data_IF_565600996966
#
_entry.id   IF_565600996966
#
_cell.length_a   1.000
_cell.length_b   1.000
_cell.length_c   1.000
_cell.angle_alpha   90.00
_cell.angle_beta   90.00
_cell.angle_gamma   90.00
#
_symmetry.space_group_name_H-M   'P 1'
#
loop_
_entity.id
_entity.type
_entity.pdbx_description
1 polymer ?
#
# COMPACT_ATOMS: atom_id res chain seq x y z
N UNK A 1 -11.41 29.45 -20.76
CA UNK A 1 -11.25 27.99 -19.72
C UNK A 1 -10.93 26.94 -20.83
N UNK A 2 -10.92 26.42 -21.90
CA UNK A 2 -10.80 25.43 -22.49
C UNK A 2 -8.78 24.81 -22.14
N UNK A 3 -8.42 26.15 -22.18
CA UNK A 3 -6.78 25.83 -22.01
C UNK A 3 -6.52 25.12 -20.48
N UNK A 4 -7.32 25.77 -19.63
CA UNK A 4 -6.89 24.96 -18.16
C UNK A 4 -7.30 23.46 -18.10
N UNK A 5 -8.54 22.76 -18.93
CA UNK A 5 -9.02 22.02 -19.03
C UNK A 5 -7.69 20.90 -19.71
N UNK A 6 -7.01 21.38 -20.99
CA UNK A 6 -6.27 20.58 -21.34
C UNK A 6 -4.89 20.70 -21.20
N UNK A 7 -4.30 21.98 -19.98
CA UNK A 7 -3.55 21.44 -19.16
C UNK A 7 -3.52 20.48 -18.06
N UNK A 8 -4.34 20.07 -17.01
CA UNK A 8 -4.68 19.31 -16.17
C UNK A 8 -4.51 17.97 -17.21
N UNK A 9 -5.65 17.60 -18.32
CA UNK A 9 -5.09 16.43 -18.94
C UNK A 9 -3.72 15.90 -19.38
N UNK A 10 -3.11 16.95 -20.31
CA UNK A 10 -1.49 16.52 -20.29
C UNK A 10 -0.88 16.41 -19.14
N UNK A 11 -1.13 16.97 -17.85
CA UNK A 11 -0.17 16.41 -16.74
C UNK A 11 -0.74 15.15 -16.68
N UNK A 12 -1.89 14.24 -16.61
CA UNK A 12 -2.32 13.01 -16.33
C UNK A 12 -1.77 12.18 -17.53
N UNK A 13 -1.77 12.68 -18.93
CA UNK A 13 -1.31 12.02 -19.81
C UNK A 13 0.63 11.93 -19.52
N UNK A 14 1.38 13.11 -18.92
CA UNK A 14 2.18 13.04 -18.83
C UNK A 14 2.74 12.12 -17.39
N UNK A 15 2.01 11.84 -16.50
CA UNK A 15 2.46 11.42 -15.70
C UNK A 15 2.02 9.92 -15.50
N UNK A 16 0.90 9.84 -16.52
CA UNK A 16 0.55 7.60 -16.95
C UNK A 16 1.83 7.56 -17.86
N UNK A 17 2.38 8.13 -19.06
CA UNK A 17 3.36 7.70 -19.65
C UNK A 17 4.89 7.16 -19.17
N UNK A 18 5.13 8.51 -18.23
CA UNK A 18 6.47 8.89 -17.48
C UNK A 18 6.51 7.70 -16.49
N UNK A 19 5.33 7.54 -15.86
CA UNK A 19 5.10 7.02 -14.11
C UNK A 19 4.44 5.77 -14.32
N UNK A 20 3.65 5.55 -15.18
CA UNK A 20 2.78 4.39 -14.95
C UNK A 20 1.38 4.47 -14.38
N UNK A 21 1.18 5.80 -13.82
CA UNK A 21 0.57 6.55 -12.46
C UNK A 21 -1.13 6.96 -13.12
N UNK A 22 -2.28 6.08 -12.37
CA UNK A 22 -3.30 6.91 -12.44
C UNK A 22 -4.15 5.97 -11.30
N UNK A 23 -5.20 7.20 -10.92
CA UNK A 23 -6.29 6.62 -9.93
C UNK A 23 -7.52 6.37 -10.97
N UNK A 24 -8.60 5.87 -10.22
CA UNK A 24 -9.95 6.04 -10.74
C UNK A 24 -10.76 7.49 -11.51
N UNK A 25 -10.31 8.33 -11.10
CA UNK A 25 -10.86 9.56 -11.20
C UNK A 25 -10.22 10.20 -12.47
N UNK A 26 -8.68 9.82 -12.66
CA UNK A 26 -7.60 10.50 -13.43
C UNK A 26 -8.06 9.73 -15.15
N UNK A 27 -8.72 8.09 -14.58
CA UNK A 27 -8.33 7.30 -15.85
C UNK A 27 -10.34 7.56 -16.71
N UNK A 28 -10.93 7.79 -15.31
CA UNK A 28 -11.76 8.13 -15.94
C UNK A 28 -12.05 9.33 -16.78
N UNK A 29 -11.25 10.62 -16.15
CA UNK A 29 -10.78 11.72 -16.79
C UNK A 29 -10.13 11.91 -18.46
N UNK A 30 -9.20 11.21 -17.96
CA UNK A 30 -8.72 10.60 -19.67
C UNK A 30 -9.23 10.40 -20.45
N UNK A 31 -10.44 8.73 -19.86
CA UNK A 31 -11.41 8.40 -21.32
C UNK A 31 -12.16 9.30 -21.34
N UNK A 32 -12.92 10.04 -20.88
CA UNK A 32 -13.83 11.30 -21.24
C UNK A 32 -13.07 11.92 -22.23
N UNK A 33 -11.81 12.35 -22.09
CA UNK A 33 -11.39 13.30 -22.70
C UNK A 33 -11.00 12.80 -24.09
N UNK A 34 -10.14 11.48 -24.33
CA UNK A 34 -9.67 10.85 -25.26
C UNK A 34 -11.18 10.65 -26.26
N UNK A 35 -12.35 9.82 -25.31
CA UNK A 35 -13.79 9.52 -26.29
C UNK A 35 -13.63 10.78 -27.22
N UNK A 36 -13.86 11.95 -26.38
CA UNK A 36 -14.36 13.24 -27.11
C UNK A 36 -13.63 13.24 -28.57
N UNK A 37 -12.47 13.56 -29.01
CA UNK A 37 -11.32 13.28 -29.70
C UNK A 37 -11.24 11.93 -30.89
N UNK A 38 -12.19 11.22 -30.45
CA UNK A 38 -11.65 10.05 -31.01
C UNK A 38 -13.23 9.36 -31.25
N UNK A 39 -14.66 9.90 -31.31
CA UNK A 39 -15.79 9.85 -30.97
C UNK A 39 -15.87 9.65 -32.77
N UNK A 40 -16.59 8.35 -33.45
CA UNK A 40 -16.89 8.72 -35.25
C UNK A 40 -17.64 9.66 -35.14
N UNK A 41 -19.03 9.79 -34.31
CA UNK A 41 -20.08 10.79 -34.40
C UNK A 41 -19.52 12.50 -34.83
N UNK A 42 -18.70 12.48 -33.67
CA UNK A 42 -18.04 13.94 -33.57
C UNK A 42 -16.62 13.93 -34.19
N UNK A 43 -15.83 13.26 -35.06
CA UNK A 43 -14.85 13.33 -36.21
C UNK A 43 -15.24 12.58 -37.60
N UNK A 44 -16.52 12.43 -37.45
CA UNK A 44 -16.34 11.82 -39.11
C UNK A 44 -15.94 10.37 -39.82
N UNK A 45 -14.86 9.82 -38.57
CA UNK A 45 -13.81 8.75 -38.87
C UNK A 45 -14.76 7.31 -38.61
N UNK A 46 -13.54 6.22 -39.38
CA UNK A 46 -14.46 4.80 -38.83
C UNK A 46 -14.62 4.65 -37.59
N UNK A 47 -13.86 5.07 -36.04
CA UNK A 47 -14.11 4.63 -34.87
C UNK A 47 -13.47 3.63 -34.45
N UNK A 48 -12.15 3.31 -35.27
CA UNK A 48 -11.39 2.40 -34.62
C UNK A 48 -10.21 2.81 -33.80
N UNK A 49 -9.97 4.01 -33.56
CA UNK A 49 -9.31 4.75 -32.55
C UNK A 49 -10.05 4.86 -31.30
N UNK A 50 -11.72 5.02 -31.47
CA UNK A 50 -12.41 4.70 -30.12
C UNK A 50 -12.84 3.78 -29.83
N UNK A 51 -12.47 2.52 -30.80
CA UNK A 51 -12.74 0.91 -29.79
C UNK A 51 -11.18 0.89 -29.32
N UNK A 52 -9.84 1.29 -29.59
CA UNK A 52 -8.89 1.28 -29.19
C UNK A 52 -8.83 1.41 -27.65
N UNK A 53 -9.78 3.11 -27.65
CA UNK A 53 -9.64 3.42 -26.57
C UNK A 53 -10.51 3.23 -25.31
N UNK A 54 -10.81 2.87 -25.41
CA UNK A 54 -12.41 2.35 -24.88
C UNK A 54 -11.71 0.23 -24.18
N UNK A 55 -11.03 -0.40 -24.99
CA UNK A 55 -10.42 -1.47 -24.79
C UNK A 55 -9.39 -1.05 -23.66
N UNK A 56 -8.57 0.53 -23.49
CA UNK A 56 -7.55 0.42 -23.08
C UNK A 56 -8.08 0.99 -21.37
N UNK A 57 -9.10 1.29 -21.49
CA UNK A 57 -9.71 1.97 -20.65
C UNK A 57 -10.02 0.64 -19.56
N UNK A 58 -10.93 -0.21 -20.34
CA UNK A 58 -11.23 -1.82 -19.87
C UNK A 58 -10.60 -1.96 -19.04
N UNK A 59 -9.56 -2.28 -19.66
CA UNK A 59 -8.35 -3.40 -18.92
C UNK A 59 -7.95 -2.48 -17.98
N UNK A 60 -7.00 -0.97 -18.27
CA UNK A 60 -6.68 -0.36 -17.08
C UNK A 60 -7.71 -0.50 -16.20
N UNK A 61 -8.94 -0.19 -15.94
CA UNK A 61 -10.42 -0.31 -15.10
C UNK A 61 -10.12 -1.60 -14.13
N UNK A 62 -9.96 -2.74 -14.96
CA UNK A 62 -10.21 -4.04 -14.35
C UNK A 62 -8.94 -4.00 -13.47
N UNK A 63 -7.69 -3.84 -14.11
CA UNK A 63 -6.51 -3.89 -12.97
C UNK A 63 -6.45 -3.38 -12.10
N UNK A 64 -7.34 -1.82 -12.32
CA UNK A 64 -7.53 -1.20 -10.82
C UNK A 64 -8.60 -1.94 -10.04
N UNK A 65 -9.66 -2.44 -10.80
CA UNK A 65 -10.93 -3.59 -9.62
C UNK A 65 -9.99 -4.55 -8.98
N UNK A 66 -9.85 -5.69 -9.91
CA UNK A 66 -8.84 -6.78 -9.66
C UNK A 66 -7.44 -6.40 -8.47
N UNK A 67 -7.01 -4.96 -7.99
CA UNK A 67 -6.59 -4.72 -6.85
C UNK A 67 -7.37 -4.61 -5.57
N UNK A 68 -8.30 -3.70 -6.01
CA UNK A 68 -9.57 -3.71 -4.66
C UNK A 68 -10.29 -4.91 -4.46
N UNK A 69 -10.34 -5.68 -5.29
CA UNK A 69 -11.40 -6.41 -5.46
C UNK A 69 -10.63 -8.10 -5.47
N UNK A 70 -9.28 -8.41 -5.47
CA UNK A 70 -8.89 -9.67 -4.95
C UNK A 70 -9.93 -10.37 -3.68
N UNK A 71 -10.72 -10.70 -3.87
CA UNK A 71 -10.88 -12.28 -3.13
C UNK A 71 -10.61 -13.01 -3.82
N UNK A 72 -9.46 -13.79 -3.05
CA UNK A 72 -8.72 -14.94 -3.86
C UNK A 72 -9.32 -16.02 -4.97
N UNK A 73 -9.19 -15.40 -5.88
CA UNK A 73 -9.34 -16.87 -6.99
C UNK A 73 -7.97 -17.93 -6.98
N UNK A 74 -8.35 -18.82 -6.49
CA UNK A 74 -7.43 -19.64 -5.99
C UNK A 74 -7.36 -20.33 -4.66
N UNK A 75 -6.39 -21.92 -4.50
CA UNK A 75 -6.45 -22.37 -3.14
C UNK A 75 -5.90 -21.22 -2.90
N UNK A 76 -6.00 -20.51 -1.54
CA UNK A 76 -4.65 -19.45 -1.32
C UNK A 76 -4.63 -19.76 0.52
N UNK A 77 -3.33 -20.67 0.29
CA UNK A 77 -3.17 -21.15 1.43
C UNK A 77 -2.34 -19.62 2.43
N UNK A 78 -3.29 -19.85 3.23
CA UNK A 78 -3.37 -18.37 4.12
C UNK A 78 -2.48 -18.78 5.53
N UNK A 79 -2.34 -19.79 5.97
CA UNK A 79 -1.48 -20.42 6.80
C UNK A 79 -0.27 -20.92 6.40
N UNK A 80 0.25 -20.84 5.47
CA UNK A 80 1.81 -21.00 4.75
C UNK A 80 2.75 -20.46 5.40
N UNK A 81 2.61 -18.99 5.57
CA UNK A 81 3.60 -18.07 6.24
C UNK A 81 3.74 -18.81 7.69
N UNK A 82 3.09 -19.24 8.81
CA UNK A 82 2.29 -19.78 9.61
C UNK A 82 3.65 -20.58 9.75
N UNK A 83 2.97 -21.63 8.52
CA UNK A 83 3.87 -23.11 8.93
C UNK A 83 5.41 -22.82 8.02
N UNK A 84 6.10 -22.00 7.79
CA UNK A 84 7.30 -21.56 7.32
C UNK A 84 7.96 -21.16 8.40
N UNK A 85 6.99 -20.37 9.12
CA UNK A 85 7.80 -19.75 10.64
C UNK A 85 7.85 -20.89 11.77
N UNK A 86 7.62 -22.09 11.76
CA UNK A 86 7.33 -23.08 12.38
C UNK A 86 6.21 -23.41 13.26
N UNK A 87 4.94 -22.92 13.07
CA UNK A 87 4.07 -22.81 13.52
C UNK A 87 2.65 -23.61 12.87
N UNK A 88 2.15 -24.86 13.58
CA UNK A 88 1.56 -25.14 13.70
C UNK A 88 0.47 -25.81 14.16
N UNK A 89 -1.01 -25.46 14.10
CA UNK A 89 -2.20 -25.05 14.90
C UNK A 89 -2.83 -23.69 14.07
N UNK A 90 -4.25 -23.82 15.00
CA UNK A 90 -5.35 -22.59 14.85
C UNK A 90 -4.48 -21.71 16.28
N UNK A 91 -4.19 -20.18 15.38
CA UNK A 91 -3.59 -18.87 16.27
C UNK A 91 -4.68 -18.07 16.39
N UNK A 92 -4.50 -17.52 16.99
CA UNK A 92 -5.66 -15.91 17.16
C UNK A 92 -5.20 -14.74 16.01
N UNK A 93 -6.40 -14.05 15.19
CA UNK A 93 -6.15 -13.58 13.82
C UNK A 93 -4.83 -12.63 14.21
N UNK A 94 -4.95 -11.78 15.36
CA UNK A 94 -4.00 -10.85 15.88
C UNK A 94 -2.37 -11.47 15.65
N UNK A 95 -2.16 -13.01 16.27
CA UNK A 95 -1.06 -13.19 16.32
C UNK A 95 -0.88 -13.38 14.88
N UNK A 96 -1.53 -14.10 13.83
CA UNK A 96 -1.62 -14.61 12.39
C UNK A 96 -0.76 -13.14 11.65
N UNK A 97 -1.34 -12.12 12.08
CA UNK A 97 -1.63 -11.18 11.57
C UNK A 97 0.04 -10.63 11.69
N UNK A 98 0.55 -10.36 12.68
CA UNK A 98 1.97 -10.39 13.13
C UNK A 98 2.84 -10.71 13.04
N UNK A 99 2.95 -12.36 12.89
CA UNK A 99 3.54 -13.17 11.91
C UNK A 99 3.84 -12.80 10.18
N UNK A 100 2.54 -12.39 9.96
CA UNK A 100 2.52 -11.94 8.28
C UNK A 100 3.01 -10.68 8.29
N UNK A 101 3.22 -9.72 9.23
CA UNK A 101 3.80 -8.68 9.22
C UNK A 101 5.10 -8.63 9.24
N UNK A 102 5.79 -9.22 10.08
CA UNK A 102 6.91 -9.61 10.20
C UNK A 102 7.90 -10.10 9.35
N UNK A 103 7.40 -11.05 8.58
CA UNK A 103 7.87 -11.38 7.25
C UNK A 103 7.73 -10.65 6.03
N UNK A 104 6.38 -9.76 6.41
CA UNK A 104 6.73 -8.23 5.00
C UNK A 104 7.47 -7.73 5.41
N UNK A 105 7.85 -7.03 6.60
CA UNK A 105 8.92 -5.94 7.06
C UNK A 105 10.35 -6.25 6.81
N UNK A 106 10.32 -7.94 6.77
CA UNK A 106 11.72 -8.37 7.22
C UNK A 106 12.49 -8.44 5.89
N UNK A 107 11.33 -8.88 4.86
CA UNK A 107 11.71 -9.27 3.42
C UNK A 107 11.53 -7.57 2.21
N UNK A 108 11.56 -6.76 3.34
CA UNK A 108 10.79 -5.16 2.70
C UNK A 108 10.23 -5.18 1.74
N UNK A 109 9.38 -5.63 1.49
CA UNK A 109 8.38 -5.07 0.78
C UNK A 109 7.68 -3.93 1.28
N UNK A 110 7.75 -3.20 2.11
CA UNK A 110 7.15 -2.06 2.00
C UNK A 110 8.05 -1.35 0.92
N UNK A 111 9.51 -1.62 -0.35
CA UNK A 111 9.95 -1.46 -1.26
C UNK A 111 9.30 -1.48 -2.34
N UNK A 112 8.84 -1.16 -2.87
CA UNK A 112 7.82 -1.47 -4.16
C UNK A 112 8.88 -2.52 -5.23
N UNK A 113 10.35 -1.79 -5.63
CA UNK A 113 11.12 -2.45 -6.03
C UNK A 113 11.61 -4.01 -6.31
N UNK A 114 11.24 -4.26 -4.81
CA UNK A 114 11.35 -6.17 -3.79
C UNK A 114 10.05 -6.10 -4.48
N UNK A 115 8.96 -6.05 -4.07
CA UNK A 115 7.41 -6.23 -4.55
C UNK A 115 7.51 -7.12 -5.74
N UNK A 116 7.83 -5.52 -6.49
CA UNK A 116 7.46 -5.75 -8.22
C UNK A 116 8.26 -6.93 -8.78
N UNK A 117 9.41 -7.45 -8.22
CA UNK A 117 10.27 -8.34 -8.85
C UNK A 117 9.97 -9.65 -9.46
N UNK A 118 10.17 -9.51 -10.86
CA UNK A 118 9.33 -10.88 -11.79
C UNK A 118 9.51 -12.16 -11.12
N UNK A 119 10.91 -12.87 -10.72
CA UNK A 119 11.41 -13.69 -10.04
C UNK A 119 10.22 -13.81 -8.98
N UNK A 120 10.01 -13.06 -7.67
CA UNK A 120 9.52 -12.89 -6.72
C UNK A 120 8.05 -12.60 -6.73
N UNK A 121 7.39 -12.54 -7.93
CA UNK A 121 5.99 -11.67 -7.43
C UNK A 121 5.14 -12.22 -6.77
N UNK A 122 4.84 -13.60 -7.72
CA UNK A 122 3.97 -14.62 -6.77
C UNK A 122 3.98 -14.85 -5.66
N UNK A 123 5.36 -14.90 -4.97
CA UNK A 123 5.90 -15.08 -3.59
C UNK A 123 5.73 -13.95 -2.51
N UNK A 124 5.77 -12.97 -3.21
CA UNK A 124 5.53 -11.54 -2.64
C UNK A 124 4.36 -11.22 -2.43
N UNK A 125 3.40 -11.58 -3.58
CA UNK A 125 1.53 -11.20 -3.75
C UNK A 125 0.90 -12.76 -2.59
N UNK A 126 1.77 -13.67 -2.31
CA UNK A 126 1.12 -14.59 -1.33
C UNK A 126 1.49 -13.71 0.23
N UNK A 127 2.11 -13.49 -0.07
CA UNK A 127 3.15 -12.41 1.32
C UNK A 127 1.93 -11.20 1.44
N UNK A 128 1.81 -10.72 1.21
CA UNK A 128 0.71 -9.18 1.19
C UNK A 128 -0.69 -9.42 1.33
N UNK A 129 -1.09 -10.54 0.64
CA UNK A 129 -2.31 -11.39 0.40
C UNK A 129 -2.70 -11.85 1.68
N UNK A 130 -1.86 -12.34 2.08
CA UNK A 130 -2.00 -12.93 4.05
C UNK A 130 -2.15 -12.55 5.14
N UNK A 131 -1.29 -11.34 4.59
CA UNK A 131 -1.30 -9.75 5.74
C UNK A 131 -3.02 -9.07 5.67
N UNK A 132 -3.38 -9.16 4.31
CA UNK A 132 -4.35 -8.55 4.28
C UNK A 132 -5.67 -9.70 5.01
N UNK A 133 -5.78 -10.90 4.74
CA UNK A 133 -6.66 -11.66 5.06
C UNK A 133 -6.29 -12.02 6.65
N UNK A 134 -5.55 -11.18 6.93
CA UNK A 134 -5.20 -11.87 8.83
C UNK A 134 -6.20 -10.45 9.18
N UNK A 135 -5.16 -9.37 8.63
CA UNK A 135 -6.11 -8.05 8.74
C UNK A 135 -7.63 -7.56 8.82
N UNK A 136 -8.02 -8.62 7.80
CA UNK A 136 -9.66 -8.48 7.39
C UNK A 136 -10.70 -9.22 8.86
N UNK A 137 -9.67 -10.09 9.46
CA UNK A 137 -10.14 -10.47 10.45
C UNK A 137 -9.87 -9.70 11.89
N UNK A 138 -9.05 -9.43 11.98
CA UNK A 138 -7.86 -8.88 13.10
C UNK A 138 -9.07 -7.42 13.34
N UNK A 139 -8.43 -6.44 12.24
CA UNK A 139 -9.13 -4.51 12.24
C UNK A 139 -9.15 -4.22 10.42
N UNK A 140 -10.28 -4.27 10.52
CA UNK A 140 -11.10 -3.99 9.25
C UNK A 140 -9.91 -2.82 8.50
N UNK A 141 -10.11 -1.91 9.45
CA UNK A 141 -9.57 -0.07 9.06
C UNK A 141 -7.80 -0.54 9.05
N UNK A 142 -7.63 -1.31 9.46
CA UNK A 142 -6.00 -1.53 9.36
C UNK A 142 -5.70 -2.70 8.21
N UNK A 143 -6.39 -3.34 8.00
CA UNK A 143 -6.60 -3.71 6.15
C UNK A 143 -7.13 -2.85 5.17
N UNK A 144 -7.98 -1.99 5.32
CA UNK A 144 -8.15 -0.60 4.12
C UNK A 144 -6.71 0.20 4.27
N UNK A 145 -6.19 0.80 5.73
CA UNK A 145 -4.90 1.33 5.47
C UNK A 145 -4.20 0.92 4.71
N UNK A 146 -3.63 -1.14 5.17
CA UNK A 146 -2.60 -1.34 4.61
C UNK A 146 -2.77 -1.71 3.29
N UNK A 147 -3.75 -2.08 2.56
CA UNK A 147 -4.40 -1.81 0.85
C UNK A 147 -3.35 -0.23 0.81
N UNK A 148 -4.35 0.70 1.17
CA UNK A 148 -3.95 2.14 0.78
C UNK A 148 -2.72 2.31 0.67
N UNK A 149 -1.51 1.67 2.10
CA UNK A 149 -0.03 1.95 1.96
C UNK A 149 0.93 1.30 0.71
N UNK A 150 -0.07 -0.13 0.74
CA UNK A 150 0.34 -0.90 -0.36
C UNK A 150 0.55 -0.47 -1.93
N UNK A 151 -1.05 0.70 -1.96
CA UNK A 151 -1.17 1.21 -3.42
C UNK A 151 -0.53 2.92 -4.05
N UNK A 152 -0.66 3.31 -2.33
CA UNK A 152 -0.14 5.02 -2.92
C UNK A 152 1.61 4.53 -3.10
N UNK A 153 1.96 5.32 -4.57
CA UNK A 153 3.08 5.09 -5.18
C UNK A 153 4.19 6.50 -4.68
N UNK A 154 3.66 7.58 -4.76
CA UNK A 154 4.38 8.54 -4.20
C UNK A 154 3.37 9.87 -3.95
N UNK A 155 4.29 10.52 -2.86
CA UNK A 155 3.61 11.92 -2.25
C UNK A 155 4.32 12.98 -3.24
N UNK A 156 3.50 14.09 -3.56
CA UNK A 156 4.21 15.02 -4.45
C UNK A 156 4.69 15.99 -3.08
N UNK A 157 6.03 15.75 -3.17
CA UNK A 157 7.07 16.56 -2.87
C UNK A 157 8.12 17.60 -3.29
N UNK A 158 7.21 18.79 -2.80
CA UNK A 158 7.87 19.85 -3.71
C UNK A 158 9.33 20.37 -3.50
N UNK A 159 9.81 20.35 -2.19
CA UNK A 159 10.51 20.61 -1.30
C UNK A 159 11.94 19.67 -1.28
N UNK A 160 12.78 20.38 -1.00
CA UNK A 160 14.59 19.32 -0.53
C UNK A 160 14.15 19.16 1.20
N UNK A 161 13.51 19.98 1.72
CA UNK A 161 13.00 19.82 2.94
C UNK A 161 12.39 18.64 3.34
N UNK A 162 10.57 18.84 2.46
CA UNK A 162 9.80 17.90 2.79
C UNK A 162 10.36 16.31 2.50
N UNK A 163 11.33 16.15 1.11
CA UNK A 163 12.06 14.67 1.31
C UNK A 163 12.55 14.22 2.04
N UNK A 164 13.53 15.09 2.74
CA UNK A 164 14.07 15.05 4.11
C UNK A 164 13.40 14.25 5.10
N UNK A 165 12.35 15.33 5.09
CA UNK A 165 11.55 15.00 6.31
C UNK A 165 10.54 13.53 6.30
N UNK A 166 10.28 13.66 4.89
CA UNK A 166 9.86 12.31 4.21
C UNK A 166 10.45 11.14 4.94
N UNK A 167 11.82 10.85 4.33
CA UNK A 167 12.58 9.85 4.66
C UNK A 167 13.00 9.57 5.66
N UNK A 168 13.08 10.98 6.43
CA UNK A 168 13.52 10.92 8.07
C UNK A 168 12.36 9.85 9.00
N UNK A 169 10.89 10.96 8.55
CA UNK A 169 9.76 9.73 8.91
C UNK A 169 9.51 8.22 9.10
N UNK A 170 9.90 8.16 7.59
CA UNK A 170 9.89 6.78 6.82
C UNK A 170 10.47 5.88 7.85
N UNK A 171 12.18 6.52 7.77
CA UNK A 171 12.96 5.75 8.58
C UNK A 171 12.80 5.33 9.86
N UNK A 172 12.16 6.31 10.50
CA UNK A 172 12.05 6.27 12.03
C UNK A 172 10.71 5.35 12.37
N UNK A 173 9.80 5.24 11.41
CA UNK A 173 8.81 4.41 10.67
C UNK A 173 9.04 2.92 10.79
N UNK A 174 9.95 2.78 10.08
CA UNK A 174 10.58 1.51 9.48
C UNK A 174 11.26 0.88 11.23
N UNK A 175 12.28 1.71 11.74
CA UNK A 175 13.32 1.20 13.12
C UNK A 175 11.81 1.21 13.81
N UNK A 176 10.53 1.91 14.02
CA UNK A 176 9.67 1.55 15.33
C UNK A 176 8.89 -0.21 14.72
N UNK A 177 8.74 -0.29 13.60
CA UNK A 177 8.34 -1.61 13.13
C UNK A 177 9.01 -2.84 13.64
N UNK A 178 10.57 -2.59 13.25
CA UNK A 178 11.28 -3.38 14.22
C UNK A 178 11.68 -3.29 15.66
N UNK A 179 11.60 -2.08 16.04
CA UNK A 179 11.38 -2.70 17.33
C UNK A 179 10.09 -3.16 17.97
N UNK A 180 8.67 -2.85 17.77
CA UNK A 180 7.21 -3.54 17.56
C UNK A 180 7.78 -5.43 17.57
N UNK A 181 8.13 -5.27 16.81
CA UNK A 181 7.95 -7.15 16.52
C UNK A 181 9.23 -7.73 17.58
N UNK A 182 10.29 -6.77 17.62
CA UNK A 182 11.15 -7.07 19.01
C UNK A 182 10.26 -7.00 20.34
N UNK A 183 9.36 -6.28 20.57
CA UNK A 183 8.47 -6.02 21.67
C UNK A 183 7.79 -7.56 21.80
N UNK A 184 7.14 -7.47 20.65
CA UNK A 184 6.04 -8.85 20.66
C UNK A 184 6.53 -10.24 21.11
N UNK A 185 8.09 -10.46 20.37
CA UNK A 185 8.92 -11.59 21.02
C UNK A 185 8.88 -11.94 22.25
N UNK A 186 9.77 -10.64 22.67
CA UNK A 186 10.50 -10.49 24.00
C UNK A 186 9.67 -10.33 25.12
N UNK A 187 8.71 -9.56 25.15
CA UNK A 187 7.74 -9.14 26.32
C UNK A 187 8.34 -7.84 26.71
N UNK A 188 9.70 -7.68 26.51
CA UNK A 188 10.07 -6.52 27.46
C UNK A 188 9.95 -4.83 27.18
N UNK A 189 9.21 -4.38 28.18
CA UNK A 189 8.75 -2.53 28.13
C UNK A 189 9.66 -1.91 27.28
N UNK A 190 10.98 -1.98 27.51
CA UNK A 190 11.77 -0.99 27.63
C UNK A 190 12.10 -0.68 25.90
N UNK A 191 11.66 -1.80 25.35
CA UNK A 191 11.61 -2.20 23.59
C UNK A 191 10.87 -1.58 23.21
N UNK A 192 9.14 -2.01 23.86
CA UNK A 192 8.06 -0.98 23.54
C UNK A 192 8.16 0.55 23.74
N UNK A 193 8.69 0.75 24.59
CA UNK A 193 9.29 2.28 24.99
C UNK A 193 10.15 3.28 23.54
N UNK A 194 10.66 2.53 23.54
CA UNK A 194 11.43 3.03 22.00
C UNK A 194 10.69 2.69 21.12
N UNK A 195 9.75 1.43 20.84
CA UNK A 195 8.84 1.45 19.27
C UNK A 195 7.97 2.50 19.58
N UNK A 196 7.76 2.74 20.51
CA UNK A 196 6.57 4.00 20.76
C UNK A 196 6.96 5.49 20.24
N UNK A 197 8.13 5.76 20.71
CA UNK A 197 8.62 7.38 20.35
C UNK A 197 9.53 6.80 18.54
N UNK A 198 9.43 6.45 18.30
CA UNK A 198 9.81 6.60 16.93
C UNK A 198 8.54 6.33 16.11
N UNK A 199 7.36 5.66 16.56
CA UNK A 199 5.99 6.25 15.73
C UNK A 199 5.54 7.45 16.20
N UNK A 200 5.57 7.81 16.92
CA UNK A 200 5.41 9.13 17.69
C UNK A 200 5.81 10.00 16.26
N UNK A 201 7.28 9.92 16.77
CA UNK A 201 8.26 10.54 15.95
C UNK A 201 8.28 10.73 14.44
N UNK A 202 7.97 9.39 14.11
CA UNK A 202 7.48 9.00 12.64
C UNK A 202 5.82 10.08 12.13
N UNK A 203 4.96 9.84 13.01
CA UNK A 203 3.27 10.44 12.89
C UNK A 203 3.73 12.18 12.25
N UNK A 204 4.61 13.02 13.48
CA UNK A 204 4.85 14.06 13.20
C UNK A 204 5.68 14.49 12.57
N UNK A 205 6.93 14.04 12.55
CA UNK A 205 7.80 14.38 11.13
C UNK A 205 7.00 14.16 9.29
N UNK A 206 6.25 13.27 9.65
CA UNK A 206 5.20 12.55 8.49
C UNK A 206 4.28 13.85 8.12
N UNK A 207 3.66 14.46 9.19
CA UNK A 207 2.46 15.83 9.21
C UNK A 207 3.05 16.84 9.02
N UNK A 208 3.96 17.32 9.05
CA UNK A 208 4.75 18.75 8.62
C UNK A 208 5.37 18.30 6.59
N UNK A 209 4.93 17.48 6.55
CA UNK A 209 5.46 17.30 4.49
C UNK A 209 4.91 16.26 3.96
N UNK A 210 3.01 15.78 4.69
CA UNK A 210 2.22 14.99 3.92
C UNK A 210 1.34 15.39 4.61
N UNK A 211 -0.28 14.72 3.68
CA UNK A 211 -1.26 15.14 4.09
C UNK A 211 -1.31 14.63 5.15
N UNK A 212 -2.28 14.78 6.20
CA UNK A 212 -2.45 14.20 7.30
C UNK A 212 -3.24 12.50 7.26
N UNK A 213 -3.76 12.42 6.19
CA UNK A 213 -4.36 10.53 5.74
C UNK A 213 -3.34 10.02 5.35
N UNK A 214 -1.99 10.47 5.29
CA UNK A 214 -0.60 9.42 5.04
C UNK A 214 -0.49 8.14 5.66
N UNK A 215 -0.98 7.32 4.99
CA UNK A 215 -0.55 5.90 5.00
C UNK A 215 0.32 5.46 6.23
N UNK A 216 1.52 6.24 5.80
CA UNK A 216 2.63 5.72 6.66
C UNK A 216 2.62 6.03 8.07
N UNK A 217 1.73 7.72 8.31
CA UNK A 217 2.06 8.00 9.46
C UNK A 217 0.50 7.97 10.22
N UNK A 218 -0.71 7.47 9.70
CA UNK A 218 -1.61 6.53 10.22
C UNK A 218 -1.31 5.41 10.55
N UNK A 219 -0.54 4.43 9.85
CA UNK A 219 0.02 3.24 10.29
C UNK A 219 1.19 3.01 11.54
N UNK A 220 1.80 4.24 11.68
CA UNK A 220 2.72 4.45 12.66
C UNK A 220 2.30 4.84 14.07
N UNK A 221 0.61 5.67 14.24
CA UNK A 221 -0.50 5.54 14.98
C UNK A 221 -0.89 4.05 15.24
N UNK A 222 -1.02 3.44 14.62
CA UNK A 222 -1.87 1.74 14.79
C UNK A 222 -0.81 1.18 15.38
N UNK A 223 0.16 0.90 14.77
CA UNK A 223 1.38 0.79 15.40
C UNK A 223 1.69 0.98 17.06
N UNK A 224 1.33 2.27 17.16
CA UNK A 224 2.12 3.01 18.81
C UNK A 224 0.82 2.02 19.53
N UNK A 225 -0.68 2.47 18.81
CA UNK A 225 -1.76 1.47 19.81
C UNK A 225 -1.47 0.17 19.79
N UNK A 226 -1.11 -0.55 19.02
CA UNK A 226 -0.93 -1.93 19.55
C UNK A 226 -0.07 -2.50 20.29
N UNK A 227 1.31 -1.04 20.74
CA UNK A 227 2.30 -1.42 22.06
C UNK A 227 1.63 -1.30 23.38
N UNK A 228 0.06 -0.65 23.46
CA UNK A 228 -0.49 -0.36 24.31
C UNK A 228 -1.17 -2.25 24.97
N UNK A 229 -1.41 -2.98 24.00
CA UNK A 229 -1.65 -4.07 24.56
C UNK A 229 -0.55 -5.08 24.42
N UNK A 230 -0.89 -6.03 25.27
CA UNK A 230 -0.21 -7.29 25.75
C UNK A 230 0.47 -8.00 24.49
N UNK A 231 1.53 -8.66 24.86
CA UNK A 231 2.54 -8.70 23.36
C UNK A 231 2.00 -10.23 22.87
N UNK A 232 1.11 -10.60 21.53
CA UNK A 232 0.87 -11.62 21.02
C UNK A 232 1.86 -12.82 20.89
N UNK A 233 3.25 -12.27 20.77
CA UNK A 233 4.04 -13.59 20.08
C UNK A 233 5.43 -14.20 21.53
N UNK A 234 4.61 -13.68 22.41
CA UNK A 234 5.72 -14.10 23.47
C UNK A 234 5.56 -15.53 23.92
N UNK A 235 6.94 -16.00 24.75
CA UNK A 235 6.77 -17.06 24.43
C UNK A 235 7.28 -18.25 23.67
N UNK A 236 7.99 -18.04 22.17
CA UNK A 236 8.04 -18.48 21.19
C UNK A 236 9.39 -18.33 21.19
N UNK A 237 10.44 -18.87 22.17
CA UNK A 237 12.00 -18.98 22.06
C UNK A 237 12.15 -20.34 22.82
#
# INVERSE_FOLDING_TARGET
>A
MSTLKNEKIQEIITRILTKGEFDSGDLNRLYRFLSKQTHPDLTGKDGESFIRVREAYLKARAKLENFKTARFKGDFDFNRILREEGFHGSYPPRFCLYIALNRYFTLGLYNRKLRDSSPLLKRNELIINTVIYWADRYDADFSALFRQFNLKRFYALSTTREMRNYYNGKRMFLEGATGFFNYQKTGRVTTAKVARDKFTLAASVLSLCTSPDNPISVMALWFRNELEKEPALTGLV
#
